data_IF_692423567866
#
_entry.id   IF_692423567866
#
_cell.length_a   1.000
_cell.length_b   1.000
_cell.length_c   1.000
_cell.angle_alpha   90.00
_cell.angle_beta   90.00
_cell.angle_gamma   90.00
#
_symmetry.space_group_name_H-M   'P 1'
#
loop_
_entity.id
_entity.type
_entity.pdbx_description
1 polymer ?
#
# COMPACT_ATOMS: atom_id res chain seq x y z
N UNK A 1 -34.79 62.52 -41.44
CA UNK A 1 -35.72 61.42 -41.59
C UNK A 1 -35.28 60.32 -40.89
N UNK A 2 -34.99 60.41 -38.99
CA UNK A 2 -36.54 60.50 -38.33
C UNK A 2 -37.36 59.43 -38.90
N UNK A 3 -37.83 58.27 -37.58
CA UNK A 3 -39.29 57.81 -36.68
C UNK A 3 -38.77 56.49 -36.63
N UNK A 4 -38.69 56.28 -35.25
CA UNK A 4 -39.83 56.41 -34.40
C UNK A 4 -40.72 54.95 -34.16
N UNK A 5 -40.56 54.33 -33.55
CA UNK A 5 -41.62 52.86 -33.20
C UNK A 5 -43.11 53.45 -33.71
N UNK A 6 -44.18 52.47 -33.52
CA UNK A 6 -44.05 51.19 -32.54
C UNK A 6 -45.22 49.62 -33.03
N UNK A 7 -45.17 48.94 -31.75
CA UNK A 7 -46.32 48.01 -31.15
C UNK A 7 -46.88 47.35 -32.40
N UNK A 8 -47.02 46.19 -31.74
CA UNK A 8 -48.49 45.36 -31.47
C UNK A 8 -48.36 44.04 -30.85
N UNK A 9 -48.43 43.36 -29.75
CA UNK A 9 -49.43 42.63 -29.19
C UNK A 9 -49.97 40.92 -30.20
N UNK A 10 -49.84 40.19 -29.38
CA UNK A 10 -50.55 39.63 -28.64
C UNK A 10 -49.90 37.85 -28.64
N UNK A 11 -50.30 37.07 -27.40
CA UNK A 11 -50.86 36.57 -26.65
C UNK A 11 -50.23 36.25 -25.10
N UNK A 12 -50.30 35.94 -24.08
CA UNK A 12 -50.95 35.20 -23.13
C UNK A 12 -50.94 33.43 -23.15
N UNK A 13 -49.92 33.12 -21.92
CA UNK A 13 -50.44 32.44 -20.38
C UNK A 13 -49.01 32.71 -19.53
N UNK A 14 -49.82 33.38 -18.60
CA UNK A 14 -50.39 32.75 -17.22
C UNK A 14 -49.77 31.78 -16.67
N UNK A 15 -48.96 31.70 -15.23
CA UNK A 15 -49.68 31.51 -14.11
C UNK A 15 -48.65 31.83 -12.78
N UNK A 16 -48.73 33.04 -11.96
CA UNK A 16 -48.98 33.17 -10.58
C UNK A 16 -47.61 32.22 -9.98
N UNK A 17 -46.94 33.09 -9.18
CA UNK A 17 -46.09 33.50 -7.97
C UNK A 17 -46.91 33.60 -6.63
N UNK A 18 -46.86 32.40 -5.63
CA UNK A 18 -47.42 32.71 -4.33
C UNK A 18 -46.28 32.59 -3.36
N UNK A 19 -45.68 32.98 -2.62
CA UNK A 19 -45.06 32.76 -1.63
C UNK A 19 -46.04 32.48 -0.40
N UNK A 20 -45.51 31.72 0.17
CA UNK A 20 -45.63 31.29 1.58
C UNK A 20 -45.25 30.30 2.75
N UNK A 21 -44.14 30.86 3.64
CA UNK A 21 -43.71 30.57 4.58
C UNK A 21 -44.45 29.44 5.62
N UNK A 22 -44.13 28.54 5.57
CA UNK A 22 -44.51 27.46 6.44
C UNK A 22 -43.51 27.25 7.62
N UNK A 23 -44.13 27.25 9.34
CA UNK A 23 -43.55 27.09 10.36
C UNK A 23 -43.32 25.46 10.49
N UNK A 24 -42.25 24.56 10.81
CA UNK A 24 -42.07 23.45 11.71
C UNK A 24 -42.65 23.35 12.90
N UNK A 25 -43.82 22.70 12.76
CA UNK A 25 -44.40 21.98 14.39
C UNK A 25 -43.93 20.37 14.42
N UNK A 26 -42.84 20.23 15.16
CA UNK A 26 -42.65 18.95 15.65
C UNK A 26 -43.56 18.23 16.60
N UNK A 27 -44.03 17.06 16.30
CA UNK A 27 -45.03 16.28 17.24
C UNK A 27 -44.22 15.15 17.02
N UNK A 28 -43.83 15.12 18.46
CA UNK A 28 -42.89 13.97 19.21
C UNK A 28 -43.71 12.92 19.21
N UNK A 29 -43.88 11.53 18.57
CA UNK A 29 -44.52 10.52 18.88
C UNK A 29 -43.63 9.66 19.56
N UNK A 30 -43.55 9.30 21.12
CA UNK A 30 -42.84 8.40 21.67
C UNK A 30 -43.54 7.19 21.68
N UNK A 31 -42.94 6.39 20.75
CA UNK A 31 -43.02 4.81 20.49
C UNK A 31 -42.03 3.73 21.54
N UNK A 32 -43.28 3.88 22.79
CA UNK A 32 -42.01 2.52 23.73
C UNK A 32 -41.93 1.02 22.75
N UNK A 33 -40.52 0.68 22.63
CA UNK A 33 -40.09 0.16 22.21
C UNK A 33 -39.87 -0.94 22.74
N UNK A 34 -40.53 -2.21 23.31
CA UNK A 34 -39.72 -3.59 23.71
C UNK A 34 -38.13 -3.35 23.59
N UNK A 35 -37.80 -3.63 24.68
CA UNK A 35 -36.49 -4.36 25.15
C UNK A 35 -36.11 -5.53 23.88
N UNK A 36 -35.89 -5.49 23.30
CA UNK A 36 -35.40 -6.67 22.15
C UNK A 36 -33.99 -7.18 23.13
N UNK A 37 -33.67 -8.25 22.95
CA UNK A 37 -32.47 -8.90 23.72
C UNK A 37 -31.08 -8.29 23.06
N UNK A 38 -30.38 -8.09 23.82
CA UNK A 38 -28.91 -7.56 23.23
C UNK A 38 -28.47 -8.56 22.08
N UNK A 39 -28.02 -8.08 21.01
CA UNK A 39 -27.69 -8.64 19.86
C UNK A 39 -26.63 -9.71 20.26
N UNK A 40 -26.82 -10.88 20.21
CA UNK A 40 -25.46 -12.05 20.43
C UNK A 40 -24.27 -11.45 20.28
N UNK A 41 -23.60 -11.21 20.75
CA UNK A 41 -22.08 -11.00 20.61
C UNK A 41 -21.80 -11.66 18.80
N UNK A 42 -20.91 -10.91 17.81
CA UNK A 42 -20.95 -11.94 17.17
C UNK A 42 -19.61 -12.78 17.05
N UNK A 43 -20.10 -14.25 16.85
CA UNK A 43 -19.00 -15.12 17.17
C UNK A 43 -17.54 -14.68 17.09
N UNK A 44 -16.65 -14.54 17.56
CA UNK A 44 -15.24 -13.84 17.24
C UNK A 44 -14.63 -15.31 15.78
N UNK A 45 -14.23 -14.52 15.04
CA UNK A 45 -13.91 -15.94 13.55
C UNK A 45 -12.31 -16.30 14.35
N UNK A 46 -12.36 -17.55 14.45
CA UNK A 46 -11.32 -18.48 15.40
C UNK A 46 -9.79 -18.13 14.00
N UNK A 47 -8.61 -17.89 14.88
CA UNK A 47 -7.68 -17.68 14.28
C UNK A 47 -7.02 -16.44 14.89
N UNK A 48 -5.97 -15.79 14.30
CA UNK A 48 -5.36 -14.54 14.42
C UNK A 48 -6.12 -13.20 14.15
N UNK A 49 -6.32 -12.35 14.95
CA UNK A 49 -7.29 -11.38 14.79
C UNK A 49 -6.31 -9.96 14.65
N UNK A 50 -5.30 -9.96 15.42
CA UNK A 50 -4.69 -8.82 15.27
C UNK A 50 -3.21 -8.79 15.23
N UNK A 51 -2.22 -7.81 14.25
CA UNK A 51 -0.77 -8.12 14.34
C UNK A 51 0.00 -6.94 14.47
N UNK A 52 0.54 -6.44 15.32
CA UNK A 52 1.28 -5.52 16.10
C UNK A 52 2.12 -5.10 15.89
N UNK A 53 3.27 -4.72 14.93
CA UNK A 53 4.77 -4.47 15.15
C UNK A 53 5.00 -2.74 15.94
N UNK A 54 5.80 -3.16 16.66
CA UNK A 54 6.12 -2.02 17.30
C UNK A 54 7.95 -2.10 17.34
N UNK A 55 8.73 -1.00 17.62
CA UNK A 55 9.93 -1.45 17.00
C UNK A 55 11.04 -2.28 17.69
N UNK A 56 10.72 -3.47 18.77
CA UNK A 56 11.48 -4.62 18.82
C UNK A 56 10.21 -5.58 19.12
N UNK A 57 9.49 -5.33 18.70
CA UNK A 57 8.38 -6.47 18.70
C UNK A 57 7.04 -6.94 17.71
N UNK A 58 6.66 -7.71 17.05
CA UNK A 58 5.39 -7.94 16.59
C UNK A 58 4.84 -8.67 17.42
N UNK A 59 3.04 -8.65 17.98
CA UNK A 59 2.70 -8.95 18.93
C UNK A 59 1.24 -9.76 17.81
N UNK A 60 1.49 -10.84 17.85
CA UNK A 60 0.41 -12.05 17.20
C UNK A 60 -1.09 -12.13 18.49
N UNK A 61 -2.11 -11.49 18.19
CA UNK A 61 -3.25 -12.23 18.68
C UNK A 61 -4.27 -11.96 18.22
N UNK A 62 -5.40 -13.11 18.75
CA UNK A 62 -6.12 -13.89 18.16
C UNK A 62 -7.14 -13.98 19.26
N UNK A 63 -7.92 -15.16 18.59
CA UNK A 63 -8.93 -16.03 19.52
C UNK A 63 -9.18 -17.79 18.97
N UNK A 64 -9.34 -18.59 19.91
CA UNK A 64 -9.44 -19.91 19.77
C UNK A 64 -10.36 -20.58 20.57
N UNK A 65 -10.33 -21.91 20.72
CA UNK A 65 -11.92 -22.35 21.65
C UNK A 65 -10.58 -21.97 22.97
N UNK A 66 -11.84 -21.64 24.21
CA UNK A 66 -10.74 -21.79 25.43
C UNK A 66 -10.33 -22.51 26.67
N UNK A 67 -9.19 -22.13 26.67
CA UNK A 67 -8.49 -23.20 27.33
C UNK A 67 -8.00 -23.95 25.93
N UNK A 68 -7.81 -23.71 24.97
CA UNK A 68 -6.95 -24.33 23.77
C UNK A 68 -5.13 -23.58 23.82
N UNK A 69 -4.40 -24.93 23.61
CA UNK A 69 -2.97 -24.53 23.70
C UNK A 69 -2.58 -24.42 21.93
N UNK A 70 -2.16 -22.89 21.74
CA UNK A 70 -2.00 -22.55 20.66
C UNK A 70 -0.67 -22.15 19.93
N UNK A 71 0.03 -22.90 19.05
CA UNK A 71 0.77 -22.91 18.21
C UNK A 71 1.01 -21.75 16.87
N UNK A 72 1.62 -20.39 17.12
CA UNK A 72 1.84 -19.36 15.98
C UNK A 72 2.67 -19.73 15.25
N UNK A 73 2.67 -20.41 14.13
CA UNK A 73 3.76 -19.76 13.08
C UNK A 73 3.86 -18.37 12.01
N UNK A 74 5.37 -18.47 11.71
CA UNK A 74 5.66 -17.28 11.02
C UNK A 74 6.19 -18.24 9.48
N UNK A 75 5.58 -17.71 8.48
CA UNK A 75 5.27 -17.81 7.06
C UNK A 75 6.35 -16.43 6.25
N UNK A 76 7.28 -16.78 5.47
CA UNK A 76 7.50 -15.69 4.11
C UNK A 76 6.70 -15.60 3.38
N UNK A 77 6.67 -14.55 2.74
CA UNK A 77 5.61 -14.00 1.85
C UNK A 77 5.80 -14.83 0.98
N UNK A 78 6.71 -16.19 0.03
CA UNK A 78 6.74 -17.06 -1.01
C UNK A 78 5.87 -18.26 -0.59
N UNK A 79 5.77 -18.19 0.87
CA UNK A 79 5.21 -19.54 1.19
C UNK A 79 3.80 -19.63 1.28
N UNK A 80 3.05 -20.85 0.65
CA UNK A 80 1.58 -21.24 0.70
C UNK A 80 1.14 -21.20 2.07
N UNK A 81 0.10 -20.45 2.63
CA UNK A 81 0.01 -20.61 3.89
C UNK A 81 -1.02 -22.07 4.11
N UNK A 82 -1.60 -22.51 3.23
CA UNK A 82 -1.93 -23.93 2.85
C UNK A 82 -0.66 -25.30 3.59
N UNK A 83 0.20 -24.94 3.13
CA UNK A 83 1.06 -25.67 3.66
C UNK A 83 2.04 -24.86 5.12
N UNK A 84 1.29 -24.63 6.13
CA UNK A 84 1.69 -23.56 7.45
C UNK A 84 2.68 -24.28 8.45
N UNK A 85 2.85 -26.30 8.14
CA UNK A 85 3.82 -26.58 8.72
C UNK A 85 5.48 -26.52 7.95
N UNK A 86 5.14 -25.84 6.78
CA UNK A 86 6.76 -25.40 5.94
C UNK A 86 7.14 -24.23 6.92
N UNK A 87 6.16 -23.22 7.98
CA UNK A 87 6.36 -21.85 8.06
C UNK A 87 7.58 -22.32 9.85
N UNK A 88 8.05 -21.23 10.55
CA UNK A 88 8.45 -21.44 12.21
C UNK A 88 7.66 -21.37 13.18
N UNK A 89 7.36 -22.28 13.94
CA UNK A 89 7.14 -21.88 15.55
C UNK A 89 7.73 -20.67 16.22
N UNK A 90 7.10 -19.80 15.84
CA UNK A 90 7.23 -17.79 16.66
C UNK A 90 7.05 -17.74 18.00
N UNK A 91 5.88 -18.60 18.19
CA UNK A 91 5.58 -18.63 20.16
C UNK A 91 4.38 -19.59 20.02
N UNK A 92 4.18 -19.93 21.61
CA UNK A 92 3.26 -20.56 22.11
C UNK A 92 2.20 -19.84 23.41
N UNK A 93 0.90 -20.10 23.17
CA UNK A 93 0.15 -19.32 23.95
C UNK A 93 -0.79 -20.31 25.16
N UNK A 94 -1.42 -20.43 25.70
CA UNK A 94 -2.52 -21.17 26.41
C UNK A 94 -4.31 -19.86 26.40
N UNK A 95 -5.01 -20.22 25.33
CA UNK A 95 -6.14 -19.59 25.52
C UNK A 95 -6.61 -19.54 26.51
N UNK A 96 -7.14 -18.29 26.99
CA UNK A 96 -7.71 -17.73 28.03
C UNK A 96 -9.23 -18.23 28.25
N UNK A 97 -10.11 -17.90 29.57
CA UNK A 97 -11.15 -18.57 29.22
C UNK A 97 -12.32 -17.80 28.36
N UNK A 98 -11.78 -16.26 28.08
CA UNK A 98 -12.82 -16.49 26.84
C UNK A 98 -12.26 -16.43 25.31
N UNK A 99 -11.30 -17.53 25.19
CA UNK A 99 -10.80 -17.82 24.42
C UNK A 99 -9.56 -17.26 23.61
N UNK A 100 -9.01 -15.71 24.63
CA UNK A 100 -7.91 -15.14 23.89
C UNK A 100 -6.85 -15.35 23.81
N UNK A 101 -5.72 -15.38 23.20
CA UNK A 101 -4.50 -15.68 23.07
C UNK A 101 -3.27 -14.35 22.54
N UNK A 102 -2.27 -14.37 22.92
CA UNK A 102 -1.07 -13.71 22.28
C UNK A 102 0.03 -13.99 22.19
N UNK A 103 0.95 -14.39 21.49
CA UNK A 103 2.34 -14.20 21.17
C UNK A 103 3.01 -12.61 21.04
N UNK A 104 4.35 -12.68 21.49
CA UNK A 104 5.42 -11.88 21.17
C UNK A 104 6.63 -12.50 20.38
N UNK A 105 6.75 -11.84 19.21
CA UNK A 105 7.76 -11.99 18.58
C UNK A 105 8.89 -10.81 18.44
N UNK A 106 9.80 -11.46 19.16
CA UNK A 106 11.04 -9.99 19.13
C UNK A 106 11.39 -9.70 17.62
N UNK A 107 11.89 -8.49 17.39
CA UNK A 107 12.39 -7.89 16.15
C UNK A 107 13.51 -7.75 16.50
N UNK A 108 14.78 -8.07 15.54
CA UNK A 108 16.05 -7.59 15.35
C UNK A 108 16.29 -7.43 13.97
N UNK A 109 15.84 -6.52 12.94
CA UNK A 109 16.24 -6.47 11.11
C UNK A 109 17.65 -6.70 11.18
N UNK A 110 18.07 -6.37 12.27
CA UNK A 110 20.06 -6.34 12.12
C UNK A 110 20.47 -8.06 12.03
N UNK A 111 19.75 -8.89 12.83
CA UNK A 111 20.52 -10.13 13.29
C UNK A 111 20.17 -11.38 12.29
N UNK A 112 18.40 -10.44 11.60
CA UNK A 112 17.95 -11.23 10.16
C UNK A 112 16.79 -11.00 9.67
N UNK A 113 16.11 -12.11 8.95
CA UNK A 113 14.74 -11.38 8.58
C UNK A 113 13.89 -10.53 9.58
N UNK A 114 13.74 -9.97 9.26
CA UNK A 114 13.08 -9.04 10.29
C UNK A 114 11.41 -9.83 10.43
N UNK A 115 10.48 -9.88 11.24
CA UNK A 115 9.17 -10.86 11.28
C UNK A 115 8.54 -9.59 10.64
N UNK A 116 8.74 -8.61 10.98
CA UNK A 116 7.57 -7.41 10.05
C UNK A 116 7.13 -7.74 8.83
N UNK A 117 7.81 -8.79 8.18
CA UNK A 117 7.26 -8.91 6.80
C UNK A 117 6.83 -10.44 6.55
N UNK A 118 6.87 -10.81 7.51
CA UNK A 118 5.90 -12.27 7.92
C UNK A 118 4.48 -12.41 7.37
N UNK A 119 3.98 -13.72 7.50
CA UNK A 119 2.64 -13.81 7.44
C UNK A 119 2.54 -14.87 8.77
N UNK A 120 1.58 -14.91 9.72
CA UNK A 120 0.84 -15.55 11.05
C UNK A 120 -0.08 -16.43 11.10
N UNK A 121 0.00 -17.58 11.33
CA UNK A 121 -1.29 -18.15 11.38
C UNK A 121 -1.08 -18.94 12.55
N UNK A 122 -2.46 -19.70 13.19
CA UNK A 122 -2.44 -20.17 14.22
C UNK A 122 -3.15 -21.48 14.22
N UNK A 123 -2.32 -22.52 15.02
CA UNK A 123 -2.55 -23.76 14.82
C UNK A 123 -2.96 -24.66 16.37
N UNK A 124 -4.07 -25.30 16.44
CA UNK A 124 -4.72 -25.59 17.36
C UNK A 124 -4.81 -26.89 16.66
N UNK A 125 -3.57 -28.00 17.83
CA UNK A 125 -4.46 -29.69 17.61
C UNK A 125 -3.85 -30.09 16.34
N UNK A 126 -3.14 -29.30 15.85
CA UNK A 126 -2.01 -29.48 14.22
C UNK A 126 -3.51 -29.11 13.03
N UNK A 127 -4.22 -28.12 13.45
CA UNK A 127 -5.11 -27.67 12.49
C UNK A 127 -5.21 -25.77 12.53
N UNK A 128 -4.89 -25.32 11.53
CA UNK A 128 -4.74 -24.07 10.99
C UNK A 128 -6.41 -23.38 11.53
N UNK A 129 -6.00 -22.39 12.87
CA UNK A 129 -7.51 -21.62 12.90
C UNK A 129 -7.73 -20.63 12.82
N UNK A 130 -8.68 -20.42 11.60
CA UNK A 130 -8.80 -19.60 10.72
C UNK A 130 -7.89 -19.07 9.29
N UNK A 131 -7.41 -17.90 9.26
CA UNK A 131 -6.46 -17.99 8.06
C UNK A 131 -4.84 -17.24 8.50
N UNK A 132 -4.05 -17.07 7.77
CA UNK A 132 -3.12 -15.83 7.86
C UNK A 132 -3.39 -14.31 8.43
N UNK A 133 -2.58 -13.70 9.00
CA UNK A 133 -2.61 -12.29 8.56
C UNK A 133 -1.14 -11.69 8.83
N UNK A 134 -1.02 -10.99 7.82
CA UNK A 134 0.48 -10.06 8.27
C UNK A 134 0.06 -9.20 9.45
N UNK A 135 1.05 -8.12 9.59
CA UNK A 135 1.31 -7.08 10.16
C UNK A 135 0.48 -5.92 10.11
N UNK A 136 -0.52 -5.54 10.47
CA UNK A 136 -1.90 -4.47 9.85
C UNK A 136 -1.65 -3.67 10.88
N UNK A 137 -0.68 -3.59 11.90
CA UNK A 137 -0.80 -2.50 12.78
C UNK A 137 0.49 -1.93 13.31
N UNK A 138 1.12 -0.69 12.38
CA UNK A 138 2.33 -0.39 12.56
C UNK A 138 2.54 1.22 13.81
N UNK A 139 3.41 0.42 14.86
CA UNK A 139 3.34 1.64 16.17
C UNK A 139 4.91 1.47 16.32
N UNK A 140 5.72 1.99 15.01
CA UNK A 140 6.78 2.05 14.80
C UNK A 140 6.99 3.26 15.31
N UNK A 141 8.45 4.38 15.58
CA UNK A 141 8.92 5.05 15.91
C UNK A 141 9.68 5.67 14.44
N UNK A 142 8.76 6.66 14.07
CA UNK A 142 8.91 6.78 12.37
C UNK A 142 10.44 7.55 12.10
N UNK A 143 11.37 7.29 11.70
CA UNK A 143 12.54 7.81 10.96
C UNK A 143 12.92 9.04 10.98
N UNK A 144 11.83 10.23 10.13
CA UNK A 144 11.29 10.94 10.30
C UNK A 144 10.63 11.54 10.76
N UNK A 145 10.23 13.32 11.60
CA UNK A 145 9.13 13.50 12.10
C UNK A 145 8.80 14.59 11.60
N UNK A 146 9.30 14.86 10.18
CA UNK A 146 9.09 15.94 8.91
C UNK A 146 7.82 15.90 8.75
N UNK A 147 6.50 16.73 8.22
CA UNK A 147 5.24 16.78 8.17
C UNK A 147 5.44 16.80 6.68
N UNK A 148 4.49 15.89 6.25
CA UNK A 148 3.77 15.59 4.89
C UNK A 148 3.80 16.84 4.08
N UNK A 149 4.10 17.24 3.08
CA UNK A 149 3.99 18.33 2.12
C UNK A 149 2.71 18.63 1.90
N UNK A 150 2.17 19.96 1.93
CA UNK A 150 0.96 20.30 1.05
C UNK A 150 0.81 20.52 0.34
N UNK A 151 0.23 19.13 -1.27
CA UNK A 151 0.18 19.62 -2.71
C UNK A 151 -0.12 20.90 -2.65
N UNK A 152 -0.27 22.32 -3.11
CA UNK A 152 -0.75 23.78 -3.23
C UNK A 152 -1.58 23.10 -4.45
N UNK A 153 -1.75 22.53 -5.64
CA UNK A 153 -2.18 22.28 -6.47
C UNK A 153 -2.54 20.66 -6.74
N UNK A 154 -3.24 20.13 -7.94
CA UNK A 154 -3.99 18.81 -8.47
C UNK A 154 -2.80 18.37 -9.47
N UNK A 155 -1.92 19.78 -10.04
CA UNK A 155 -1.04 19.95 -11.21
C UNK A 155 0.23 18.62 -10.75
N UNK A 156 0.28 17.49 -11.66
CA UNK A 156 1.20 16.49 -11.76
C UNK A 156 1.85 16.35 -13.26
N UNK A 157 3.40 16.18 -13.64
CA UNK A 157 4.18 15.97 -14.89
C UNK A 157 4.95 14.50 -14.33
N UNK A 158 5.00 13.47 -15.74
CA UNK A 158 6.08 12.38 -15.42
C UNK A 158 7.11 13.07 -15.71
N UNK A 159 8.16 13.64 -15.23
CA UNK A 159 9.12 14.10 -15.16
C UNK A 159 10.49 13.39 -16.36
N UNK A 160 10.71 13.37 -17.34
CA UNK A 160 11.80 12.98 -18.07
C UNK A 160 13.00 13.67 -18.17
N UNK A 161 12.69 14.93 -18.01
CA UNK A 161 13.90 16.42 -17.72
C UNK A 161 13.26 17.43 -17.15
N UNK A 162 14.30 17.69 -15.59
CA UNK A 162 14.26 18.50 -14.70
C UNK A 162 13.88 19.89 -14.59
N UNK A 163 14.54 19.93 -15.96
CA UNK A 163 14.66 21.58 -16.12
C UNK A 163 13.20 22.15 -17.27
N UNK A 164 12.51 21.22 -17.65
CA UNK A 164 11.19 21.70 -18.32
C UNK A 164 10.14 21.66 -16.90
N UNK A 165 10.25 20.91 -15.74
CA UNK A 165 8.83 20.88 -14.98
C UNK A 165 8.99 22.21 -13.89
N UNK A 166 10.27 22.44 -13.71
CA UNK A 166 10.22 23.95 -12.84
C UNK A 166 9.49 24.61 -13.68
N UNK A 167 9.90 25.35 -15.19
CA UNK A 167 9.40 26.30 -15.99
C UNK A 167 7.65 25.99 -16.05
N UNK A 168 7.24 24.92 -16.13
CA UNK A 168 6.09 24.65 -15.85
C UNK A 168 4.98 24.77 -14.78
N UNK A 169 5.87 25.35 -13.85
CA UNK A 169 4.92 25.39 -12.11
C UNK A 169 4.06 24.14 -11.51
N UNK A 170 4.69 23.18 -12.16
CA UNK A 170 4.41 22.19 -11.70
C UNK A 170 4.63 21.17 -9.99
N UNK A 171 3.45 20.72 -9.70
CA UNK A 171 4.08 20.53 -8.58
C UNK A 171 4.00 18.78 -7.88
N UNK A 172 3.90 18.09 -8.41
CA UNK A 172 4.09 16.57 -8.41
C UNK A 172 5.37 16.19 -9.57
N UNK A 173 6.07 15.25 -9.53
CA UNK A 173 7.17 14.68 -10.47
C UNK A 173 7.11 13.08 -10.09
N UNK A 174 6.81 12.72 -11.33
CA UNK A 174 7.08 11.45 -10.85
C UNK A 174 7.93 10.76 -11.44
N UNK A 175 9.01 10.02 -11.29
CA UNK A 175 10.64 9.32 -11.83
C UNK A 175 10.20 8.15 -11.72
N UNK A 176 10.81 7.36 -13.11
CA UNK A 176 11.10 6.18 -13.43
C UNK A 176 12.50 5.75 -12.52
N UNK A 177 12.08 4.73 -11.39
CA UNK A 177 13.51 4.12 -11.19
C UNK A 177 13.18 2.15 -11.13
N UNK A 178 14.76 2.07 -11.96
CA UNK A 178 14.71 0.70 -12.07
C UNK A 178 15.37 0.12 -11.41
N UNK A 179 15.21 -0.59 -10.70
CA UNK A 179 15.07 -1.27 -9.45
C UNK A 179 16.56 -1.53 -9.70
N UNK A 180 16.70 -2.62 -10.95
CA UNK A 180 17.97 -3.57 -11.51
C UNK A 180 19.63 -2.69 -11.57
N UNK A 181 19.22 -1.79 -12.15
CA UNK A 181 19.59 -0.66 -12.30
C UNK A 181 20.60 -0.23 -11.07
N UNK A 182 19.97 -0.34 -9.87
CA UNK A 182 20.91 0.33 -9.21
C UNK A 182 21.67 -0.63 -8.05
N UNK A 183 20.80 -2.12 -7.99
CA UNK A 183 21.46 -2.73 -7.28
C UNK A 183 22.40 -3.69 -7.66
N UNK A 184 23.63 -4.04 -7.29
CA UNK A 184 24.94 -5.02 -7.55
C UNK A 184 24.72 -6.39 -7.26
N UNK A 185 25.29 -7.27 -8.35
CA UNK A 185 25.23 -8.35 -7.93
C UNK A 185 26.14 -9.32 -7.17
N UNK A 186 27.33 -8.49 -6.89
CA UNK A 186 28.75 -8.88 -5.99
C UNK A 186 29.13 -7.53 -6.19
N UNK A 187 29.82 -7.23 -4.70
CA UNK A 187 30.61 -6.16 -4.57
C UNK A 187 31.56 -5.76 -5.46
N UNK A 188 31.46 -4.49 -6.23
CA UNK A 188 32.30 -4.22 -7.31
C UNK A 188 33.90 -3.24 -6.35
N UNK A 189 34.33 -2.41 -7.33
CA UNK A 189 35.39 -1.52 -6.30
C UNK A 189 34.66 -0.75 -5.46
N UNK A 190 35.14 -0.94 -4.33
CA UNK A 190 34.39 0.13 -3.00
C UNK A 190 33.93 1.50 -3.32
N UNK A 191 34.77 1.50 -4.06
CA UNK A 191 34.56 3.34 -4.68
C UNK A 191 33.61 3.35 -5.27
N UNK A 192 32.89 2.65 -6.12
CA UNK A 192 32.12 2.49 -6.67
C UNK A 192 30.49 2.18 -6.06
N UNK A 193 30.25 1.32 -4.95
CA UNK A 193 29.75 0.35 -4.03
C UNK A 193 29.34 1.19 -2.92
N UNK A 194 28.02 1.31 -2.67
CA UNK A 194 27.71 1.53 -1.73
C UNK A 194 27.04 0.40 -1.01
N UNK A 195 27.22 0.06 0.15
CA UNK A 195 27.23 -1.47 1.04
C UNK A 195 26.07 -0.83 1.97
N UNK A 196 24.73 -1.81 1.84
CA UNK A 196 23.27 -1.72 2.81
C UNK A 196 23.25 -3.04 3.79
N UNK A 197 22.75 -2.77 4.87
CA UNK A 197 22.71 -3.74 5.70
C UNK A 197 21.01 -4.02 5.43
N UNK A 198 20.51 -5.64 5.29
CA UNK A 198 19.29 -5.75 5.43
C UNK A 198 19.05 -7.12 5.99
N UNK A 199 18.47 -7.32 6.97
CA UNK A 199 17.87 -8.65 7.15
C UNK A 199 19.10 -9.46 8.11
N UNK A 200 20.26 -9.02 8.17
CA UNK A 200 21.54 -9.86 8.48
C UNK A 200 22.24 -10.38 7.68
N UNK A 201 22.19 -9.66 6.36
CA UNK A 201 23.53 -9.52 5.10
C UNK A 201 23.22 -8.42 4.53
N UNK A 202 24.81 -8.14 4.23
CA UNK A 202 25.19 -7.16 3.45
C UNK A 202 24.59 -6.88 1.54
N UNK A 203 24.09 -6.28 1.16
CA UNK A 203 23.54 -5.88 -0.54
C UNK A 203 24.46 -4.67 -0.62
N UNK A 204 24.76 -4.76 -2.02
CA UNK A 204 25.37 -3.79 -2.84
C UNK A 204 24.56 -3.22 -4.27
N UNK A 205 25.07 -1.59 -4.13
CA UNK A 205 23.78 -1.03 -4.76
C UNK A 205 25.05 0.14 -5.65
N UNK A 206 24.82 0.16 -6.76
CA UNK A 206 25.76 0.59 -7.79
C UNK A 206 25.46 2.05 -7.25
N UNK A 207 26.82 2.96 -7.06
CA UNK A 207 27.16 4.75 -6.11
C UNK A 207 26.71 5.19 -7.64
N UNK A 208 26.99 5.13 -8.59
CA UNK A 208 27.20 5.83 -9.93
C UNK A 208 25.38 5.99 -10.15
N UNK A 209 24.48 5.24 -10.45
CA UNK A 209 23.28 4.86 -10.56
C UNK A 209 22.54 5.95 -9.95
N UNK A 210 22.76 5.57 -8.37
CA UNK A 210 22.17 6.19 -6.96
C UNK A 210 22.41 7.37 -7.20
N UNK A 211 23.95 8.57 -7.30
CA UNK A 211 23.98 9.74 -7.20
C UNK A 211 23.48 10.51 -8.65
N UNK A 212 23.14 9.54 -9.96
CA UNK A 212 22.27 9.63 -10.93
C UNK A 212 20.93 10.15 -10.65
N UNK A 213 20.41 9.20 -9.85
CA UNK A 213 18.94 9.64 -9.05
C UNK A 213 19.06 10.78 -8.49
N UNK A 214 20.09 11.07 -7.10
CA UNK A 214 20.04 12.11 -6.23
C UNK A 214 20.32 13.52 -7.11
N UNK A 215 20.76 13.62 -7.96
CA UNK A 215 20.68 14.78 -9.05
C UNK A 215 19.43 14.66 -9.50
N UNK A 216 18.79 14.10 -10.15
CA UNK A 216 17.38 13.76 -11.00
C UNK A 216 16.29 14.47 -9.20
N UNK A 217 16.10 14.17 -8.42
CA UNK A 217 15.31 14.05 -6.86
C UNK A 217 15.62 15.45 -6.57
N UNK A 218 17.25 15.57 -5.98
CA UNK A 218 17.14 17.02 -5.30
C UNK A 218 17.10 18.17 -5.95
N UNK A 219 17.26 18.40 -6.60
CA UNK A 219 16.29 19.91 -6.90
C UNK A 219 14.44 19.81 -7.05
N UNK A 220 13.94 18.93 -7.81
CA UNK A 220 12.72 19.03 -7.54
C UNK A 220 12.03 18.90 -5.99
N UNK A 221 12.96 17.96 -4.77
CA UNK A 221 12.20 18.12 -3.84
C UNK A 221 12.86 19.37 -2.91
N UNK A 222 13.72 20.20 -3.36
CA UNK A 222 14.54 21.32 -2.81
C UNK A 222 13.34 22.85 -3.14
N UNK A 223 13.20 22.79 -4.00
CA UNK A 223 11.90 23.12 -4.85
C UNK A 223 10.17 23.02 -4.51
N UNK A 224 10.37 22.36 -3.37
CA UNK A 224 9.17 21.92 -2.68
C UNK A 224 7.88 20.97 -3.77
N UNK A 225 8.92 20.58 -4.89
CA UNK A 225 8.00 19.00 -5.71
C UNK A 225 7.76 17.63 -5.24
N UNK A 226 6.82 17.20 -4.93
CA UNK A 226 6.33 16.21 -4.52
C UNK A 226 6.85 15.03 -5.50
N UNK A 227 7.75 14.34 -5.08
CA UNK A 227 8.41 13.39 -6.02
C UNK A 227 7.72 11.97 -5.56
N UNK A 228 7.16 11.68 -6.94
CA UNK A 228 6.54 10.01 -6.78
C UNK A 228 7.69 8.92 -7.28
N UNK A 229 8.23 8.00 -6.95
CA UNK A 229 8.95 6.97 -7.56
C UNK A 229 8.51 5.76 -8.49
N UNK A 230 8.32 5.63 -9.59
CA UNK A 230 7.95 4.80 -10.05
C UNK A 230 9.05 3.57 -9.74
N UNK A 231 8.50 2.48 -8.88
CA UNK A 231 9.12 1.11 -9.15
C UNK A 231 9.18 0.53 -10.43
N UNK A 232 10.31 -0.17 -11.00
CA UNK A 232 10.15 -0.76 -12.22
C UNK A 232 11.59 -2.07 -12.16
N UNK A 233 10.97 -3.15 -12.83
CA UNK A 233 12.22 -3.83 -13.34
C UNK A 233 12.11 -4.44 -14.69
N UNK A 234 13.11 -4.78 -15.42
CA UNK A 234 13.61 -4.78 -16.20
C UNK A 234 14.21 -6.57 -15.99
N UNK A 235 14.37 -7.12 -17.48
CA UNK A 235 15.00 -8.60 -17.53
C UNK A 235 16.41 -8.25 -17.41
N UNK A 236 17.13 -9.28 -16.79
CA UNK A 236 18.83 -9.43 -16.73
C UNK A 236 19.89 -9.22 -18.33
N UNK A 237 19.09 -9.57 -19.21
CA UNK A 237 19.43 -9.28 -20.41
C UNK A 237 19.03 -7.75 -21.16
N UNK A 238 18.79 -7.09 -20.83
CA UNK A 238 18.64 -5.81 -20.79
C UNK A 238 19.15 -4.97 -19.75
N UNK A 239 19.83 -5.06 -19.10
CA UNK A 239 20.56 -4.34 -17.90
C UNK A 239 21.61 -3.71 -18.81
N UNK A 240 21.81 -2.26 -18.86
CA UNK A 240 22.97 -1.65 -19.26
C UNK A 240 24.28 -2.12 -18.77
N UNK A 241 24.49 -1.85 -17.38
CA UNK A 241 25.96 -2.78 -17.22
C UNK A 241 25.32 -4.00 -16.45
N UNK A 242 26.25 -5.16 -17.00
CA UNK A 242 26.27 -6.51 -16.28
C UNK A 242 26.68 -7.23 -14.88
N UNK A 243 26.78 -5.72 -14.42
CA UNK A 243 27.34 -5.57 -12.81
C UNK A 243 26.05 -5.64 -11.85
N UNK A 244 25.37 -5.25 -12.75
CA UNK A 244 24.08 -4.88 -12.34
C UNK A 244 22.43 -6.04 -12.35
N UNK A 245 23.12 -7.17 -12.47
CA UNK A 245 22.51 -8.49 -13.63
C UNK A 245 22.26 -9.37 -11.93
N UNK A 246 21.17 -8.76 -11.41
CA UNK A 246 20.68 -9.14 -9.99
C UNK A 246 19.13 -10.11 -10.16
N UNK A 247 19.64 -11.15 -10.57
CA UNK A 247 18.05 -11.93 -11.50
C UNK A 247 17.19 -12.16 -10.40
N UNK A 248 17.91 -12.46 -9.08
CA UNK A 248 16.79 -12.70 -7.81
C UNK A 248 15.63 -11.62 -7.64
N UNK A 249 16.25 -10.43 -8.61
CA UNK A 249 15.22 -9.17 -8.43
C UNK A 249 13.84 -9.21 -9.30
N UNK A 250 13.75 -10.55 -10.77
CA UNK A 250 13.24 -10.60 -11.66
C UNK A 250 12.48 -11.80 -11.15
N UNK A 251 10.67 -11.94 -11.33
CA UNK A 251 10.18 -13.32 -11.15
C UNK A 251 11.07 -14.66 -12.27
N UNK A 252 10.99 -15.86 -11.55
CA UNK A 252 11.41 -16.55 -12.17
C UNK A 252 11.02 -17.24 -13.47
N UNK A 253 9.55 -17.38 -13.68
CA UNK A 253 8.52 -17.36 -14.60
C UNK A 253 8.78 -16.50 -15.58
N UNK A 254 9.30 -15.12 -15.97
CA UNK A 254 9.09 -14.03 -16.30
C UNK A 254 9.64 -14.70 -17.78
N UNK A 255 9.32 -14.58 -18.92
CA UNK A 255 9.33 -15.10 -20.06
C UNK A 255 10.26 -13.61 -20.50
N UNK A 256 10.99 -13.80 -21.09
CA UNK A 256 11.38 -13.36 -22.27
C UNK A 256 10.64 -13.00 -23.69
N UNK A 257 9.75 -12.08 -23.38
CA UNK A 257 8.48 -11.38 -24.25
C UNK A 257 9.42 -10.67 -25.56
N UNK A 258 8.85 -11.50 -26.59
CA UNK A 258 9.16 -10.66 -28.01
C UNK A 258 9.11 -9.30 -28.10
N UNK A 259 9.63 -8.82 -28.96
CA UNK A 259 9.37 -7.20 -29.17
C UNK A 259 8.45 -6.48 -28.71
N UNK A 260 8.76 -5.60 -27.39
CA UNK A 260 8.37 -4.73 -26.38
C UNK A 260 7.85 -5.23 -25.34
N UNK A 261 7.98 -6.45 -24.83
CA UNK A 261 8.80 -6.30 -22.91
C UNK A 261 9.28 -5.67 -22.38
N UNK A 262 8.99 -4.26 -22.32
CA UNK A 262 10.39 -3.82 -21.42
C UNK A 262 10.30 -3.55 -19.83
N UNK A 263 9.37 -4.43 -19.01
CA UNK A 263 8.77 -4.11 -17.95
C UNK A 263 8.53 -5.60 -17.38
N UNK A 264 9.21 -5.96 -16.00
CA UNK A 264 8.79 -7.56 -15.84
C UNK A 264 8.68 -7.61 -14.23
N UNK A 265 7.65 -8.49 -13.64
CA UNK A 265 7.06 -8.44 -12.26
C UNK A 265 8.64 -8.39 -11.20
N UNK A 266 8.68 -8.15 -10.15
CA UNK A 266 9.40 -8.22 -8.90
C UNK A 266 9.15 -9.61 -8.60
N UNK A 267 10.51 -10.81 -8.18
CA UNK A 267 10.25 -12.07 -7.93
C UNK A 267 9.87 -11.64 -6.24
N UNK A 268 8.75 -12.16 -5.77
CA UNK A 268 8.10 -12.68 -4.27
C UNK A 268 8.00 -13.73 -4.19
N UNK A 269 7.85 -14.75 -5.21
CA UNK A 269 7.53 -16.27 -5.08
C UNK A 269 8.84 -17.20 -4.43
N UNK A 270 10.22 -16.31 -4.32
CA UNK A 270 11.38 -17.11 -3.58
C UNK A 270 12.05 -16.58 -2.73
N UNK A 271 12.62 -17.41 -1.84
CA UNK A 271 12.95 -16.40 -0.34
C UNK A 271 14.17 -15.42 -0.44
N UNK A 272 14.66 -15.81 -1.76
CA UNK A 272 15.82 -14.66 -2.33
C UNK A 272 15.20 -13.33 -2.82
N UNK A 273 14.48 -13.76 -3.96
CA UNK A 273 13.79 -12.63 -4.29
C UNK A 273 13.27 -11.67 -3.73
N UNK A 274 12.54 -12.66 -2.69
CA UNK A 274 11.54 -11.29 -1.41
C UNK A 274 12.62 -10.51 -0.74
N UNK A 275 13.92 -11.67 -0.24
CA UNK A 275 14.97 -10.40 0.67
C UNK A 275 15.48 -9.29 -0.24
N UNK A 276 16.20 -9.76 -1.30
CA UNK A 276 16.21 -8.51 -2.14
C UNK A 276 15.67 -7.30 -2.80
N UNK A 277 14.22 -7.79 -2.87
CA UNK A 277 13.23 -6.78 -2.78
C UNK A 277 12.94 -6.03 -1.54
N UNK A 278 12.79 -6.91 -0.50
CA UNK A 278 12.94 -5.95 0.97
C UNK A 278 14.06 -4.99 0.72
N UNK A 279 15.72 -5.80 0.77
CA UNK A 279 16.79 -4.46 0.64
C UNK A 279 16.75 -3.24 -0.14
N UNK A 280 15.90 -3.80 -1.47
CA UNK A 280 15.60 -2.65 -2.54
C UNK A 280 14.75 -1.58 -1.81
N UNK A 281 13.88 -1.94 -1.10
CA UNK A 281 12.78 -0.96 -0.51
C UNK A 281 13.31 -0.02 0.39
N UNK A 282 13.97 -1.35 1.22
CA UNK A 282 14.41 -0.42 2.66
C UNK A 282 15.91 0.24 2.65
N UNK A 283 16.49 0.49 1.18
CA UNK A 283 17.96 1.34 0.59
C UNK A 283 17.23 2.39 0.46
N UNK A 284 16.04 2.45 -0.91
CA UNK A 284 15.43 3.44 -1.43
C UNK A 284 14.82 4.57 -0.58
N UNK A 285 14.10 3.79 0.63
CA UNK A 285 13.03 4.65 1.34
C UNK A 285 14.12 5.27 2.25
N UNK A 286 14.90 4.48 2.75
CA UNK A 286 16.06 5.18 3.77
C UNK A 286 16.83 6.23 3.02
N UNK A 287 17.01 6.44 1.56
CA UNK A 287 18.11 7.39 0.84
C UNK A 287 17.40 8.32 0.57
N UNK A 288 15.71 8.05 0.23
CA UNK A 288 15.20 9.61 -0.20
C UNK A 288 13.92 9.66 0.82
N UNK A 289 13.57 9.17 1.80
CA UNK A 289 12.69 9.17 2.61
C UNK A 289 13.11 9.48 4.72
N UNK A 290 14.33 9.04 4.71
CA UNK A 290 14.91 9.15 5.62
C UNK A 290 15.20 10.11 6.48
N UNK A 291 15.75 10.26 7.95
CA UNK A 291 15.64 11.75 8.92
C UNK A 291 17.14 12.21 8.48
N UNK A 292 18.11 11.44 7.66
CA UNK A 292 19.49 11.66 7.45
C UNK A 292 19.80 12.96 6.03
N UNK A 293 19.77 14.43 7.23
CA UNK A 293 19.26 15.77 6.46
C UNK A 293 20.21 16.13 5.14
N UNK A 294 21.19 15.56 4.96
CA UNK A 294 22.46 15.77 3.87
C UNK A 294 21.48 14.79 2.18
N UNK A 295 20.49 13.94 2.63
CA UNK A 295 20.52 12.76 1.62
C UNK A 295 19.02 12.62 1.11
N UNK A 296 17.87 12.97 2.39
CA UNK A 296 16.31 13.14 1.97
C UNK A 296 15.74 14.03 0.82
N UNK A 297 14.99 12.93 0.43
CA UNK A 297 14.70 13.76 -1.14
C UNK A 297 13.12 12.89 -1.68
N UNK A 298 12.37 13.93 -0.49
CA UNK A 298 10.91 13.43 -0.80
C UNK A 298 10.35 12.66 0.20
N UNK A 299 8.84 12.21 0.31
CA UNK A 299 8.26 11.48 1.45
C UNK A 299 7.30 11.04 0.36
N UNK A 300 7.45 9.57 0.81
CA UNK A 300 6.33 8.45 -0.26
C UNK A 300 5.09 8.58 0.98
N UNK A 301 3.99 9.05 -0.37
CA UNK A 301 2.53 8.61 0.63
C UNK A 301 2.37 7.22 0.99
N UNK A 302 2.08 6.60 1.51
CA UNK A 302 1.73 5.46 2.11
C UNK A 302 0.90 4.77 0.74
N UNK A 303 0.87 3.39 0.79
CA UNK A 303 -0.19 2.69 -0.38
C UNK A 303 -1.42 3.56 -0.13
N UNK A 304 -1.94 4.08 -1.33
CA UNK A 304 -3.34 4.43 -0.72
C UNK A 304 -4.37 3.56 -1.27
N UNK A 305 -4.97 3.28 0.14
CA UNK A 305 -6.42 2.20 0.73
C UNK A 305 -7.41 2.91 -0.16
N UNK A 306 -8.19 2.99 -0.67
CA UNK A 306 -9.22 2.53 -1.89
C UNK A 306 -10.44 1.96 -0.63
N UNK A 307 -11.04 2.61 0.26
CA UNK A 307 -11.94 1.79 1.11
C UNK A 307 -13.34 2.65 0.88
N UNK A 308 -14.55 1.67 0.64
CA UNK A 308 -15.82 2.13 0.45
C UNK A 308 -17.07 1.51 1.31
N UNK A 309 -16.77 2.08 2.76
CA UNK A 309 -18.07 2.05 3.40
C UNK A 309 -19.08 1.67 2.96
N UNK A 310 -19.90 0.33 2.79
CA UNK A 310 -21.35 0.18 2.23
C UNK A 310 -22.10 -0.92 3.53
N UNK A 311 -21.69 -0.95 4.50
CA UNK A 311 -22.45 -1.14 5.62
C UNK A 311 -24.41 -0.63 5.76
N UNK A 312 -23.76 0.32 5.52
CA UNK A 312 -25.77 1.35 5.68
C UNK A 312 -26.10 1.22 3.86
N UNK A 313 -25.42 0.24 3.28
CA UNK A 313 -25.99 0.89 1.76
C UNK A 313 -27.57 -0.24 2.14
N UNK A 314 -28.59 0.11 1.96
CA UNK A 314 -30.18 -0.46 1.67
C UNK A 314 -29.64 -1.57 0.46
N UNK A 315 -29.98 -2.80 0.52
CA UNK A 315 -29.74 -4.03 -0.70
C UNK A 315 -28.30 -4.40 -0.60
N UNK A 316 -27.32 -4.43 -0.07
CA UNK A 316 -26.04 -4.53 0.39
C UNK A 316 -25.86 -6.22 0.53
N UNK A 317 -26.95 -6.49 0.85
CA UNK A 317 -27.68 -8.43 0.51
C UNK A 317 -27.53 -8.99 -0.83
N UNK A 318 -28.12 -7.93 -1.54
CA UNK A 318 -28.70 -8.07 -3.37
C UNK A 318 -27.07 -8.05 -3.85
N UNK A 319 -25.84 -7.31 -3.32
CA UNK A 319 -24.53 -7.11 -4.40
C UNK A 319 -24.10 -8.42 -4.91
N UNK A 320 -24.22 -8.38 -5.64
CA UNK A 320 -23.60 -9.82 -6.83
C UNK A 320 -22.71 -9.42 -7.27
N UNK A 321 -22.02 -8.31 -7.65
CA UNK A 321 -21.48 -8.23 -7.89
C UNK A 321 -20.66 -6.34 -8.11
N UNK A 322 -19.02 -6.49 -7.69
CA UNK A 322 -18.76 -5.37 -7.63
C UNK A 322 -17.90 -5.15 -9.09
N UNK A 323 -17.96 -3.94 -9.47
CA UNK A 323 -17.24 -3.48 -10.90
C UNK A 323 -16.08 -2.33 -10.45
N UNK A 324 -15.29 -2.05 -10.84
CA UNK A 324 -14.19 -0.97 -10.67
C UNK A 324 -14.05 -0.45 -12.25
N UNK A 325 -14.28 0.38 -12.65
CA UNK A 325 -14.17 1.28 -13.81
C UNK A 325 -13.29 2.38 -13.60
N UNK A 326 -12.26 2.66 -14.63
CA UNK A 326 -10.94 3.22 -14.61
C UNK A 326 -11.29 4.18 -16.03
N UNK A 327 -10.93 5.62 -16.13
CA UNK A 327 -11.54 5.87 -17.07
C UNK A 327 -9.77 6.47 -17.33
N UNK A 328 -9.53 6.79 -18.71
CA UNK A 328 -8.24 6.80 -19.65
C UNK A 328 -8.84 7.87 -20.50
N UNK A 329 -9.22 9.25 -19.92
CA UNK A 329 -9.43 10.39 -21.08
C UNK A 329 -8.80 10.48 -22.13
N UNK A 330 -7.58 9.91 -22.55
CA UNK A 330 -6.82 9.95 -24.10
C UNK A 330 -6.59 8.55 -24.89
N UNK A 331 -6.62 7.86 -24.02
CA UNK A 331 -6.88 6.28 -24.66
C UNK A 331 -7.92 6.30 -25.94
N UNK A 332 -7.29 6.22 -27.26
CA UNK A 332 -7.75 6.26 -28.43
C UNK A 332 -7.68 4.40 -29.67
N UNK A 333 -7.38 3.73 -28.62
CA UNK A 333 -7.37 2.50 -29.20
C UNK A 333 -7.81 1.20 -28.42
N UNK A 334 -7.78 0.00 -28.38
CA UNK A 334 -7.90 -1.25 -27.66
C UNK A 334 -7.27 -1.31 -26.98
N UNK A 335 -7.91 -1.34 -25.43
CA UNK A 335 -7.21 -0.77 -23.96
C UNK A 335 -6.30 -2.20 -23.11
N UNK A 336 -5.10 -2.02 -23.14
CA UNK A 336 -4.58 -3.33 -22.78
C UNK A 336 -3.97 -3.70 -21.53
N UNK A 337 -4.47 -3.06 -20.32
CA UNK A 337 -4.32 -2.72 -18.85
C UNK A 337 -5.28 -3.93 -18.17
N UNK A 338 -4.30 -4.56 -17.73
CA UNK A 338 -4.53 -5.73 -16.55
C UNK A 338 -3.64 -5.16 -14.85
N UNK A 339 -5.03 -4.91 -14.70
CA UNK A 339 -4.98 -4.63 -13.07
C UNK A 339 -5.02 -5.36 -11.66
N UNK A 340 -4.36 -5.73 -10.72
CA UNK A 340 -4.34 -6.74 -9.72
C UNK A 340 -4.93 -6.15 -8.46
N UNK A 341 -6.13 -6.69 -8.28
CA UNK A 341 -6.90 -6.43 -6.78
C UNK A 341 -6.25 -7.78 -5.59
N UNK A 342 -4.90 -7.48 -4.95
CA UNK A 342 -4.47 -7.74 -3.92
C UNK A 342 -5.41 -8.36 -2.88
N UNK A 343 -6.53 -8.29 -2.50
CA UNK A 343 -7.79 -8.53 -1.04
C UNK A 343 -8.97 -7.68 -2.16
N UNK A 344 -9.90 -8.28 -1.62
CA UNK A 344 -11.74 -7.78 -1.40
C UNK A 344 -12.38 -8.76 -0.04
N UNK A 345 -12.75 -8.12 1.07
CA UNK A 345 -13.04 -8.67 1.87
C UNK A 345 -14.06 -7.76 2.51
N UNK A 346 -15.31 -8.00 2.95
CA UNK A 346 -16.24 -7.74 3.98
C UNK A 346 -15.49 -7.43 5.17
N UNK A 347 -15.44 -5.94 5.84
CA UNK A 347 -14.72 -5.82 7.22
C UNK A 347 -16.74 -5.40 8.05
N UNK A 348 -16.41 -5.94 9.32
CA UNK A 348 -17.42 -4.67 10.12
C UNK A 348 -15.76 -4.32 10.95
N UNK A 349 -15.30 -2.69 10.36
CA UNK A 349 -14.87 -1.57 11.18
C UNK A 349 -15.36 -0.82 11.81
N UNK A 350 -15.08 -0.17 13.28
CA UNK A 350 -15.82 0.53 13.63
C UNK A 350 -14.44 1.56 14.04
N UNK A 351 -14.93 2.87 13.26
CA UNK A 351 -13.37 4.06 13.42
C UNK A 351 -13.52 4.31 14.65
N UNK A 352 -12.49 4.35 15.38
CA UNK A 352 -12.31 5.29 16.37
C UNK A 352 -11.87 6.47 16.09
#
# INVERSE_FOLDING_TARGET
>A
MTHVRPSSRRLRSAVAVAAGALALTVSALVQAGAAGDPPAAAAATEGVSSVTATDDTVTVAGSVAPGADVDVYALGIEQEVVDWASGTIVGRARADAGGAFSVAVPRDPAAGPDPLYHRYVAVVDGVPAGTYRHVDTLDLTPSSDRPYPDAVNKKGLQVKMTDDAEELGVQHAAINLVVNDLMLATEADPADTIRFESGGRTYYFDRSEVEKLDQQIKPLSDNGVLVSLILLARHPDQVPNPDNDVPELVHPDAALGGPGALLYGFNAVTPDGVRYFTAAMEFITQRWSGAEAENTHGLPRSWNEIVVPVAEWAGRSAVTRIEVSVAAPDATGPWPMQFQIDDLAYYTRTRS
#
